data_IF_058166563451
#
_entry.id   IF_058166563451
#
_cell.length_a   1.000
_cell.length_b   1.000
_cell.length_c   1.000
_cell.angle_alpha   90.00
_cell.angle_beta   90.00
_cell.angle_gamma   90.00
#
_symmetry.space_group_name_H-M   'P 1'
#
loop_
_entity.id
_entity.type
_entity.pdbx_description
1 polymer ?
#
# COMPACT_ATOMS: atom_id res chain seq x y z
N UNK A 1 10.47 -28.07 -15.69
CA UNK A 1 11.00 -26.99 -16.28
C UNK A 1 11.99 -26.33 -14.26
N UNK A 2 13.03 -26.91 -14.52
CA UNK A 2 14.05 -26.29 -13.56
C UNK A 2 14.60 -24.42 -13.71
N UNK A 3 14.23 -24.10 -12.77
CA UNK A 3 14.82 -22.63 -13.28
C UNK A 3 15.74 -22.30 -13.01
N UNK A 4 16.74 -21.55 -13.45
CA UNK A 4 18.09 -21.72 -13.16
C UNK A 4 18.55 -20.41 -11.90
N UNK A 5 19.50 -21.18 -11.26
CA UNK A 5 19.91 -20.81 -10.61
C UNK A 5 21.29 -19.99 -11.04
N UNK A 6 20.59 -18.36 -10.52
CA UNK A 6 21.63 -17.07 -10.99
C UNK A 6 21.97 -16.24 -9.55
N UNK A 7 23.14 -16.52 -9.49
CA UNK A 7 23.92 -15.98 -8.18
C UNK A 7 23.85 -14.60 -8.52
N UNK A 8 22.75 -14.11 -7.77
CA UNK A 8 22.76 -12.21 -7.43
C UNK A 8 23.12 -11.83 -5.65
N UNK A 9 24.21 -11.26 -5.86
CA UNK A 9 25.12 -10.89 -4.69
C UNK A 9 23.87 -9.99 -4.00
N UNK A 10 23.45 -10.45 -2.47
CA UNK A 10 23.36 -9.17 -1.55
C UNK A 10 21.71 -8.73 -0.97
N UNK A 11 20.84 -9.57 -1.58
CA UNK A 11 19.63 -9.12 -1.18
C UNK A 11 19.34 -10.09 -0.42
N UNK A 12 18.34 -10.02 1.15
CA UNK A 12 17.61 -10.65 1.64
C UNK A 12 16.76 -11.16 0.56
N UNK A 13 15.97 -12.51 0.58
CA UNK A 13 14.96 -12.46 0.14
C UNK A 13 13.83 -12.41 0.31
N UNK A 14 13.54 -11.51 1.53
CA UNK A 14 12.56 -10.39 1.82
C UNK A 14 12.75 -9.11 1.10
N UNK A 15 13.89 -8.50 1.00
CA UNK A 15 14.39 -7.48 0.15
C UNK A 15 13.33 -7.78 -1.16
N UNK A 16 13.72 -9.00 -1.87
CA UNK A 16 13.84 -9.33 -3.16
C UNK A 16 11.81 -9.45 -3.43
N UNK A 17 11.44 -10.32 -2.44
CA UNK A 17 10.19 -9.86 -2.24
C UNK A 17 9.38 -8.69 -2.51
N UNK A 18 10.19 -7.81 -1.69
CA UNK A 18 9.24 -6.80 -1.27
C UNK A 18 9.57 -5.90 -2.74
N UNK A 19 10.84 -5.89 -3.46
CA UNK A 19 10.82 -5.42 -4.64
C UNK A 19 9.79 -6.17 -5.79
N UNK A 20 9.50 -6.66 -5.79
CA UNK A 20 8.39 -7.62 -6.85
C UNK A 20 6.64 -7.54 -6.22
N UNK A 21 6.69 -7.53 -5.19
CA UNK A 21 5.49 -6.68 -4.84
C UNK A 21 5.14 -5.00 -4.68
N UNK A 22 6.22 -4.44 -4.78
CA UNK A 22 6.21 -3.05 -5.56
C UNK A 22 6.41 -3.07 -7.17
N UNK A 23 6.66 -3.79 -7.76
CA UNK A 23 6.76 -3.54 -9.17
C UNK A 23 4.96 -4.03 -9.05
N UNK A 24 4.59 -5.21 -8.37
CA UNK A 24 3.19 -5.46 -8.72
C UNK A 24 1.80 -3.96 -8.33
N UNK A 25 2.37 -3.63 -7.29
CA UNK A 25 1.58 -2.72 -7.02
C UNK A 25 1.88 -1.33 -8.08
N UNK A 26 3.17 -0.97 -8.66
CA UNK A 26 3.11 0.08 -9.56
C UNK A 26 2.30 -0.07 -10.88
N UNK A 27 2.19 -1.34 -11.43
CA UNK A 27 0.97 -1.72 -12.44
C UNK A 27 -0.48 -1.72 -12.20
N UNK A 28 -1.03 -1.70 -10.59
CA UNK A 28 -1.98 -1.69 -10.32
C UNK A 28 -2.50 0.05 -9.75
N UNK A 29 -1.19 0.71 -9.65
CA UNK A 29 -2.08 1.83 -8.99
C UNK A 29 -0.41 2.96 -9.56
N UNK A 30 -0.15 2.60 -10.51
CA UNK A 30 0.70 3.49 -10.90
C UNK A 30 2.36 3.97 -10.53
N UNK A 31 2.92 3.98 -11.21
CA UNK A 31 4.53 4.32 -10.90
C UNK A 31 5.27 4.77 -9.74
N UNK A 32 6.24 4.39 -9.04
CA UNK A 32 6.48 5.52 -7.78
C UNK A 32 7.05 6.90 -8.43
N UNK A 33 6.55 7.85 -7.48
CA UNK A 33 7.19 8.98 -7.70
C UNK A 33 8.70 9.42 -7.62
N UNK A 34 9.37 8.56 -7.21
CA UNK A 34 10.53 8.76 -6.79
C UNK A 34 11.32 7.19 -6.95
N UNK A 35 12.12 6.86 -7.18
CA UNK A 35 13.13 6.18 -7.02
C UNK A 35 13.65 5.69 -5.66
N UNK A 36 13.44 4.19 -5.35
CA UNK A 36 13.39 3.89 -3.71
C UNK A 36 14.19 2.69 -3.27
N UNK A 37 15.13 2.62 -2.34
CA UNK A 37 15.70 1.53 -2.05
C UNK A 37 14.79 0.67 -1.08
N UNK A 38 14.47 -0.47 -1.14
CA UNK A 38 14.10 -1.28 -0.01
C UNK A 38 14.93 -1.75 0.73
N UNK A 39 14.91 -2.06 2.20
CA UNK A 39 15.52 -2.82 3.00
C UNK A 39 13.98 -3.13 4.13
N UNK A 40 13.67 -4.69 3.97
CA UNK A 40 13.19 -5.45 4.98
C UNK A 40 14.11 -6.32 6.81
N UNK A 41 12.82 -6.12 7.31
CA UNK A 41 14.04 -6.20 8.87
C UNK A 41 12.98 -6.77 9.52
N UNK A 42 12.92 -7.93 9.78
CA UNK A 42 12.32 -8.89 10.91
C UNK A 42 12.23 -7.70 12.10
N UNK A 43 11.00 -7.70 13.06
CA UNK A 43 11.64 -7.43 14.42
C UNK A 43 9.87 -7.65 15.62
N UNK A 44 10.39 -7.22 16.54
CA UNK A 44 9.66 -7.54 17.59
C UNK A 44 8.56 -6.56 18.02
N UNK A 45 7.70 -6.19 17.35
CA UNK A 45 6.56 -5.51 17.59
C UNK A 45 5.39 -6.28 17.13
N UNK A 46 4.09 -5.62 17.64
CA UNK A 46 2.69 -5.65 17.28
C UNK A 46 1.84 -5.39 15.89
N UNK A 47 2.88 -4.48 15.11
CA UNK A 47 2.49 -4.09 13.80
C UNK A 47 3.65 -4.13 12.89
N UNK A 48 3.27 -4.49 11.66
CA UNK A 48 4.34 -3.41 10.31
C UNK A 48 4.33 -2.17 10.32
N UNK A 49 5.22 -1.54 9.94
CA UNK A 49 5.42 -0.34 9.74
C UNK A 49 6.96 -0.36 8.54
N UNK A 50 6.64 1.31 8.17
CA UNK A 50 7.56 1.65 6.93
C UNK A 50 8.21 2.74 7.35
N UNK A 51 9.42 2.64 7.29
CA UNK A 51 10.23 4.19 7.79
C UNK A 51 11.14 4.18 6.74
N UNK A 52 11.15 5.77 6.28
CA UNK A 52 11.64 6.38 5.12
C UNK A 52 12.63 7.05 5.60
N UNK A 53 13.58 7.37 5.15
CA UNK A 53 15.24 8.41 5.67
C UNK A 53 14.56 9.86 5.22
N UNK A 54 15.21 10.99 5.32
CA UNK A 54 15.23 12.00 5.32
C UNK A 54 14.31 12.72 3.85
N UNK A 55 15.38 12.15 2.70
CA UNK A 55 15.33 12.59 1.46
C UNK A 55 14.35 11.54 0.43
N UNK A 56 13.59 10.50 1.27
CA UNK A 56 12.26 9.44 1.08
C UNK A 56 13.05 8.65 -0.13
N UNK A 57 14.64 8.49 -0.27
CA UNK A 57 14.81 7.58 -1.10
C UNK A 57 15.39 6.01 -0.40
N UNK A 58 14.99 5.62 0.49
CA UNK A 58 15.38 4.44 1.08
C UNK A 58 14.46 4.48 2.05
N UNK A 59 13.71 2.86 1.77
CA UNK A 59 12.95 2.79 2.88
C UNK A 59 13.14 1.58 3.69
N UNK A 60 13.09 1.32 4.68
CA UNK A 60 13.15 0.29 5.99
C UNK A 60 11.20 -0.05 6.09
N UNK A 61 11.25 -1.10 5.55
CA UNK A 61 9.74 -2.05 5.98
C UNK A 61 10.38 -3.01 6.87
N UNK A 62 9.49 -2.61 8.30
CA UNK A 62 9.14 -3.55 9.27
C UNK A 62 8.51 -4.24 9.37
N UNK A 63 8.43 -5.38 9.80
CA UNK A 63 7.59 -6.96 9.57
C UNK A 63 7.98 -7.54 10.55
N UNK A 64 6.68 -8.49 10.88
CA UNK A 64 6.99 -9.36 12.90
C UNK A 64 7.29 -10.39 11.88
N UNK A 65 7.89 -11.35 13.10
CA UNK A 65 8.71 -12.62 12.96
C UNK A 65 7.66 -14.04 12.84
N UNK A 66 6.70 -13.55 11.39
CA UNK A 66 5.22 -14.86 11.29
C UNK A 66 5.72 -15.68 10.09
N UNK A 67 4.54 -16.61 10.12
CA UNK A 67 4.84 -17.46 9.00
C UNK A 67 4.44 -17.47 7.50
N UNK A 68 5.10 -17.57 6.75
CA UNK A 68 5.47 -16.63 5.24
C UNK A 68 4.27 -16.17 4.68
N UNK A 69 3.02 -16.70 5.02
CA UNK A 69 1.64 -15.91 4.36
C UNK A 69 1.60 -14.77 4.87
N UNK A 70 1.81 -14.88 6.08
CA UNK A 70 1.52 -13.39 6.93
C UNK A 70 2.91 -12.54 6.87
N UNK A 71 4.23 -12.94 6.43
CA UNK A 71 5.08 -12.07 6.75
C UNK A 71 4.96 -11.06 4.92
N UNK A 72 4.31 -12.29 3.90
CA UNK A 72 3.86 -11.82 2.53
C UNK A 72 2.54 -10.37 2.70
N UNK A 73 1.70 -10.94 3.35
CA UNK A 73 0.72 -9.74 3.54
C UNK A 73 1.20 -8.62 4.46
N UNK A 74 2.20 -8.53 5.00
CA UNK A 74 2.50 -7.61 6.08
C UNK A 74 3.64 -7.04 4.78
N UNK A 75 4.25 -7.39 4.19
CA UNK A 75 4.78 -6.42 3.41
C UNK A 75 4.19 -6.45 2.05
N UNK A 76 3.22 -7.12 1.32
CA UNK A 76 2.22 -6.20 0.49
C UNK A 76 1.77 -5.31 0.66
N UNK A 77 1.35 -4.76 2.29
CA UNK A 77 0.43 -3.87 2.40
C UNK A 77 1.69 -2.57 2.65
N UNK A 78 3.02 -3.27 3.01
CA UNK A 78 3.75 -1.89 3.53
C UNK A 78 4.66 -0.85 2.39
N UNK A 79 4.48 -2.00 1.18
CA UNK A 79 4.96 -1.54 -0.29
C UNK A 79 4.35 -0.70 -0.75
N UNK A 80 2.88 -0.28 -0.33
CA UNK A 80 2.01 1.02 -1.34
C UNK A 80 2.13 1.51 -0.99
N UNK A 81 3.20 2.40 0.56
CA UNK A 81 3.69 3.46 1.03
C UNK A 81 4.42 4.02 -0.14
N UNK A 82 5.48 3.24 -0.48
CA UNK A 82 6.86 3.28 -1.10
C UNK A 82 5.99 3.69 -1.84
N UNK A 83 5.18 3.50 -3.03
CA UNK A 83 4.50 4.61 -4.66
C UNK A 83 4.70 5.79 -4.25
N UNK A 84 4.31 6.54 -3.43
CA UNK A 84 4.30 8.03 -2.87
C UNK A 84 4.60 8.30 -1.84
N UNK A 85 6.10 8.17 -1.33
CA UNK A 85 6.43 8.04 0.31
C UNK A 85 6.12 9.57 1.09
N UNK A 86 5.80 9.71 2.44
CA UNK A 86 5.25 10.83 2.93
C UNK A 86 5.92 10.56 4.30
N UNK A 87 5.57 11.46 5.12
CA UNK A 87 5.86 11.21 6.22
C UNK A 87 4.40 10.57 7.26
N UNK A 88 5.05 9.99 8.10
CA UNK A 88 3.88 9.22 8.89
C UNK A 88 2.69 9.88 9.35
N UNK A 89 3.13 11.34 9.32
CA UNK A 89 1.34 12.07 10.22
C UNK A 89 1.20 12.56 8.52
N UNK A 90 1.19 12.22 7.14
CA UNK A 90 0.78 13.08 6.22
C UNK A 90 0.35 11.40 5.67
N UNK A 91 0.33 10.34 5.76
CA UNK A 91 -0.62 9.57 5.39
C UNK A 91 -1.91 10.01 5.87
N UNK A 92 -2.91 9.06 5.11
CA UNK A 92 -4.13 9.20 4.61
C UNK A 92 -5.08 8.28 5.17
N UNK A 93 -6.22 7.65 5.34
CA UNK A 93 -7.22 6.67 5.05
C UNK A 93 -6.91 5.40 3.68
N UNK A 94 -6.87 6.53 2.25
CA UNK A 94 -6.70 6.33 1.14
C UNK A 94 -5.37 5.12 1.26
N UNK A 95 -4.40 5.49 1.53
CA UNK A 95 -2.61 4.94 1.57
C UNK A 95 -3.00 3.53 2.27
N UNK A 96 -3.69 4.04 3.57
CA UNK A 96 -3.48 2.25 4.38
C UNK A 96 -4.80 1.43 3.88
N UNK A 97 -5.56 1.82 3.42
CA UNK A 97 -6.95 1.06 2.62
C UNK A 97 -6.55 1.06 1.41
N UNK A 98 -5.77 1.48 0.75
CA UNK A 98 -4.74 0.77 -0.39
C UNK A 98 -4.20 -0.56 -0.28
N UNK A 99 -3.25 -0.17 0.60
CA UNK A 99 -2.28 -1.10 1.30
C UNK A 99 -3.06 -2.50 1.53
N UNK A 100 -4.15 -2.12 2.29
CA UNK A 100 -4.79 -3.66 2.74
C UNK A 100 -5.74 -4.31 1.38
N UNK A 101 -6.25 -3.56 0.51
CA UNK A 101 -7.22 -4.20 -0.77
C UNK A 101 -5.55 -4.74 -1.65
N UNK A 102 -4.57 -4.20 -1.90
CA UNK A 102 -3.58 -4.77 -2.37
C UNK A 102 -2.93 -6.08 -1.74
N UNK A 103 -2.24 -6.18 -0.63
CA UNK A 103 -2.34 -7.39 0.17
C UNK A 103 -3.41 -8.34 0.01
N UNK A 104 -4.54 -8.15 0.25
CA UNK A 104 -5.76 -9.12 -0.05
C UNK A 104 -6.13 -9.66 -1.18
N UNK A 105 -5.40 -8.89 -1.94
CA UNK A 105 -6.15 -9.22 -3.86
C UNK A 105 -4.85 -10.47 -4.45
N UNK A 106 -5.98 -10.83 -5.09
CA UNK A 106 -5.50 -12.06 -5.81
C UNK A 106 -4.36 -12.35 -6.46
N UNK A 107 -3.64 -11.21 -7.39
CA UNK A 107 -2.38 -11.27 -7.36
C UNK A 107 -1.34 -11.36 -6.33
N UNK A 108 -1.68 -11.07 -5.03
CA UNK A 108 -0.26 -11.12 -3.68
C UNK A 108 -0.62 -12.52 -3.58
N UNK A 109 -1.51 -13.40 -3.86
CA UNK A 109 -1.71 -14.84 -3.67
C UNK A 109 -1.78 -14.99 -2.05
N UNK A 110 -2.16 -14.40 -1.35
CA UNK A 110 -1.61 -14.75 0.31
C UNK A 110 -3.70 -15.38 0.62
N UNK A 111 -3.43 -16.33 1.97
CA UNK A 111 -5.06 -16.26 2.22
C UNK A 111 -5.12 -16.44 3.87
N UNK A 112 -5.23 -14.78 3.99
CA UNK A 112 -5.33 -14.36 5.24
C UNK A 112 -6.63 -13.92 5.19
N UNK A 113 -7.42 -13.87 6.57
CA UNK A 113 -8.74 -12.82 7.33
C UNK A 113 -8.22 -12.07 8.14
N UNK A 114 -8.09 -10.55 8.17
CA UNK A 114 -7.26 -9.74 9.10
C UNK A 114 -8.13 -9.82 9.73
N UNK A 115 -7.75 -9.44 10.86
CA UNK A 115 -8.45 -9.18 12.33
C UNK A 115 -9.42 -8.05 12.25
N UNK A 116 -10.58 -8.11 13.04
CA UNK A 116 -11.17 -6.70 13.12
C UNK A 116 -11.98 -6.57 14.06
N UNK A 117 -10.95 -6.97 15.33
CA UNK A 117 -11.70 -6.68 16.60
C UNK A 117 -11.62 -6.09 17.81
N UNK A 118 -10.86 -5.02 17.29
CA UNK A 118 -9.90 -3.81 17.67
C UNK A 118 -10.12 -2.66 17.23
N UNK A 119 -10.17 -0.69 18.05
CA UNK A 119 -10.44 -0.21 17.18
C UNK A 119 -9.26 -0.03 15.83
N UNK A 120 -7.92 -0.44 16.19
CA UNK A 120 -7.18 0.14 15.07
C UNK A 120 -7.71 -0.65 13.91
N UNK A 121 -7.79 -2.42 14.01
CA UNK A 121 -8.27 -3.02 12.76
C UNK A 121 -9.82 -2.77 12.27
N UNK A 122 -10.53 -2.32 12.90
CA UNK A 122 -11.82 -1.33 12.69
C UNK A 122 -11.58 -0.31 11.62
N UNK A 123 -10.47 0.73 11.96
CA UNK A 123 -9.98 1.14 11.14
C UNK A 123 -9.55 1.11 9.75
N UNK A 124 -9.04 0.22 9.85
CA UNK A 124 -8.21 -0.43 8.62
C UNK A 124 -8.92 -1.20 7.63
N UNK A 125 -10.52 -1.74 8.40
CA UNK A 125 -11.03 -2.28 7.92
C UNK A 125 -11.93 -1.25 7.19
N UNK A 126 -12.32 -0.24 7.62
CA UNK A 126 -13.10 0.70 6.91
C UNK A 126 -12.59 1.71 5.61
N UNK A 127 -10.78 1.72 5.99
CA UNK A 127 -10.16 2.04 4.63
C UNK A 127 -10.17 1.55 3.77
N UNK A 128 -9.89 0.12 4.14
CA UNK A 128 -10.05 -1.02 2.80
C UNK A 128 -11.55 -0.96 2.60
N UNK A 129 -12.53 -0.86 3.28
CA UNK A 129 -14.43 -1.03 2.45
C UNK A 129 -14.05 0.43 1.40
N UNK A 130 -13.84 1.16 1.56
CA UNK A 130 -14.12 2.71 1.48
C UNK A 130 -12.79 2.54 -0.68
N UNK A 131 -11.99 2.09 -0.31
CA UNK A 131 -10.72 1.97 -1.57
C UNK A 131 -11.61 1.03 -2.49
N UNK A 132 -12.05 -0.32 -1.96
CA UNK A 132 -12.83 -1.47 -2.44
C UNK A 132 -14.23 -0.52 -3.21
N UNK A 133 -14.60 -0.06 -2.62
CA UNK A 133 -16.05 0.10 -2.83
C UNK A 133 -15.80 1.57 -4.39
N UNK A 134 -14.39 2.17 -3.74
CA UNK A 134 -14.00 3.05 -5.15
C UNK A 134 -13.91 2.21 -6.37
N UNK A 135 -12.85 1.25 -5.99
CA UNK A 135 -12.47 0.65 -7.12
C UNK A 135 -13.97 -0.46 -8.22
N UNK A 136 -14.15 -0.61 -7.54
CA UNK A 136 -15.32 -1.20 -7.38
C UNK A 136 -16.44 -0.14 -8.44
N UNK A 137 -16.74 1.09 -7.97
CA UNK A 137 -17.77 2.11 -8.45
C UNK A 137 -17.10 2.38 -9.65
N UNK A 138 -15.97 3.02 -9.74
CA UNK A 138 -15.35 3.66 -10.49
C UNK A 138 -14.30 2.91 -11.95
N UNK A 139 -13.94 2.23 -11.26
CA UNK A 139 -13.02 1.10 -11.78
C UNK A 139 -11.70 0.70 -11.52
N UNK A 140 -10.69 -0.27 -11.28
CA UNK A 140 -10.19 -0.75 -10.97
C UNK A 140 -8.89 -0.21 -11.48
N UNK A 141 -8.61 0.55 -12.30
CA UNK A 141 -7.62 1.44 -12.57
C UNK A 141 -7.57 2.79 -12.08
N UNK A 142 -8.79 3.32 -11.36
CA UNK A 142 -9.44 4.75 -10.98
C UNK A 142 -7.81 5.25 -10.22
N UNK A 143 -7.16 4.50 -9.68
CA UNK A 143 -6.50 4.97 -8.61
C UNK A 143 -4.95 5.33 -9.61
N UNK A 144 -4.70 4.65 -10.86
CA UNK A 144 -3.30 4.80 -11.36
C UNK A 144 -3.89 6.07 -12.45
N UNK A 145 -5.33 6.16 -12.93
CA UNK A 145 -5.63 7.36 -13.28
C UNK A 145 -6.17 8.53 -12.97
N UNK A 146 -6.26 8.90 -11.22
CA UNK A 146 -6.00 9.96 -10.51
C UNK A 146 -4.77 10.22 -10.45
N UNK A 147 -3.78 9.17 -10.31
CA UNK A 147 -2.00 9.36 -9.88
C UNK A 147 -1.79 10.60 -11.36
N UNK A 148 -1.73 9.70 -12.27
CA UNK A 148 -1.87 10.19 -13.58
C UNK A 148 -2.38 11.55 -13.99
N UNK A 149 -3.69 11.35 -14.06
CA UNK A 149 -4.03 12.96 -14.35
C UNK A 149 -4.32 13.95 -13.13
N UNK A 150 -4.12 13.78 -12.10
CA UNK A 150 -4.56 14.33 -11.06
C UNK A 150 -3.63 15.03 -9.94
N UNK A 151 -3.04 14.16 -9.34
CA UNK A 151 -2.08 14.22 -8.29
C UNK A 151 -0.98 12.66 -8.21
N UNK A 152 0.24 12.74 -7.88
CA UNK A 152 1.58 12.14 -8.29
C UNK A 152 1.25 11.19 -7.19
N UNK A 153 0.92 11.80 -5.95
CA UNK A 153 0.89 11.63 -4.59
C UNK A 153 -0.19 11.18 -3.79
N UNK A 154 -0.54 10.15 -3.67
CA UNK A 154 -1.78 9.35 -3.02
C UNK A 154 -2.23 10.40 -1.59
N UNK A 155 -1.50 10.49 -0.91
CA UNK A 155 -1.54 11.23 0.50
C UNK A 155 -2.07 12.85 0.06
N UNK A 156 -1.97 13.24 -1.31
CA UNK A 156 -2.62 14.35 -1.86
C UNK A 156 -3.71 14.57 -2.46
N UNK A 157 -4.29 13.77 -3.08
CA UNK A 157 -5.41 13.38 -3.99
C UNK A 157 -6.50 13.95 -2.68
N UNK A 158 -7.33 15.04 -3.66
CA UNK A 158 -8.66 15.57 -2.53
C UNK A 158 -9.80 14.65 -3.00
N UNK A 159 -11.23 14.75 -2.39
CA UNK A 159 -12.21 14.41 -2.85
C UNK A 159 -12.68 15.20 -4.35
N UNK A 160 -12.53 16.87 -3.79
CA UNK A 160 -12.72 16.95 -5.63
C UNK A 160 -11.83 16.26 -6.83
N UNK A 161 -10.53 15.53 -6.93
CA UNK A 161 -9.72 14.92 -7.57
C UNK A 161 -10.35 13.85 -7.65
N UNK A 162 -11.05 13.01 -6.99
CA UNK A 162 -11.97 11.46 -6.69
C UNK A 162 -13.51 11.95 -7.41
N UNK A 163 -13.75 13.10 -6.99
CA UNK A 163 -15.57 13.21 -7.87
C UNK A 163 -15.28 14.09 -9.05
N UNK A 164 -14.09 14.63 -9.85
CA UNK A 164 -13.76 14.99 -11.11
C UNK A 164 -13.38 13.81 -12.27
N UNK A 165 -12.77 12.59 -11.71
CA UNK A 165 -12.96 11.15 -12.73
C UNK A 165 -14.12 10.69 -12.47
N UNK A 166 -14.73 10.21 -11.08
CA UNK A 166 -16.05 9.24 -10.55
C UNK A 166 -17.19 10.40 -10.14
N UNK A 167 -17.97 10.83 -10.85
CA UNK A 167 -19.13 11.62 -10.47
C UNK A 167 -20.02 10.56 -9.34
N UNK A 168 -19.84 9.39 -9.76
CA UNK A 168 -20.56 8.22 -8.74
C UNK A 168 -20.36 7.76 -7.61
N UNK A 169 -18.68 8.40 -7.17
CA UNK A 169 -18.37 8.06 -6.25
C UNK A 169 -19.02 9.08 -5.04
N UNK A 170 -19.59 8.44 -3.80
CA UNK A 170 -20.39 9.05 -2.81
C UNK A 170 -19.01 10.50 -2.47
N UNK A 171 -19.76 11.76 -2.08
CA UNK A 171 -18.57 12.76 -1.94
C UNK A 171 -18.34 12.72 -0.35
N UNK A 172 -19.16 12.40 0.02
CA UNK A 172 -19.09 11.93 1.77
C UNK A 172 -17.69 10.72 2.16
N UNK A 173 -17.99 9.90 1.21
CA UNK A 173 -16.88 8.82 0.93
C UNK A 173 -15.48 9.00 0.78
N UNK A 174 -15.35 9.98 -0.22
CA UNK A 174 -14.35 10.47 -0.96
C UNK A 174 -13.29 11.11 0.24
N UNK A 175 -14.03 12.36 1.22
CA UNK A 175 -14.04 13.01 1.94
C UNK A 175 -12.99 11.75 3.35
N UNK A 176 -13.68 11.18 3.55
CA UNK A 176 -13.69 10.11 4.43
C UNK A 176 -12.16 9.37 3.85
N UNK A 177 -12.18 8.85 2.86
CA UNK A 177 -10.57 8.44 2.13
C UNK A 177 -9.55 9.21 2.50
N UNK A 178 -9.77 10.78 2.06
CA UNK A 178 -8.48 11.73 1.98
C UNK A 178 -8.25 12.27 3.17
N UNK A 179 -9.01 11.73 4.64
CA UNK A 179 -8.50 11.73 6.26
C UNK A 179 -7.55 11.56 6.23
N UNK A 180 -6.64 12.38 7.00
CA UNK A 180 -5.66 11.93 8.26
C UNK A 180 -5.50 10.71 8.92
N UNK A 181 -4.44 9.39 8.46
CA UNK A 181 -4.81 8.52 8.88
C UNK A 181 -4.86 8.30 10.39
N UNK A 182 -3.94 9.56 11.30
CA UNK A 182 -3.74 9.56 12.78
C UNK A 182 -5.40 10.88 12.99
N UNK A 183 -6.44 10.91 12.44
CA UNK A 183 -7.78 11.81 13.09
C UNK A 183 -8.57 11.00 13.79
#
# INVERSE_FOLDING_TARGET
>A
MQFPNSAYSGYSSLDAAAHELLKLAEKCYGECVKSIKISVKEWESDHPETFFNQSFTHATIKIQKVDENERRYQLAQEVVQCLSPVPPDQLTFFEKGLGQVFALSDRVGVKITPPEDNAIQKKYAEARRLCALLEKTCGEDIVHRLRKKRQQYISRITPDDISALCSKFPREDAELLCRPWNS
#
